data_IF_234676970578
#
_entry.id   IF_234676970578
#
_cell.length_a   1.000
_cell.length_b   1.000
_cell.length_c   1.000
_cell.angle_alpha   90.00
_cell.angle_beta   90.00
_cell.angle_gamma   90.00
#
_symmetry.space_group_name_H-M   'P 1'
#
loop_
_entity.id
_entity.type
_entity.pdbx_description
1 polymer ?
#
# COMPACT_ATOMS: atom_id res chain seq x y z
N UNK A 1 -14.42 -28.93 14.65
CA UNK A 1 -13.97 -27.13 14.43
C UNK A 1 -12.85 -26.93 13.18
N UNK A 2 -13.79 -26.36 12.01
CA UNK A 2 -12.63 -26.15 10.59
C UNK A 2 -11.69 -25.21 10.97
N UNK A 3 -10.77 -25.15 11.15
CA UNK A 3 -9.41 -24.73 11.05
C UNK A 3 -9.13 -24.12 9.92
N UNK A 4 -9.16 -23.00 9.15
CA UNK A 4 -8.73 -22.17 8.39
C UNK A 4 -6.88 -22.21 8.11
N UNK A 5 -6.21 -23.07 7.43
CA UNK A 5 -4.87 -22.85 7.24
C UNK A 5 -4.77 -21.83 5.99
N UNK A 6 -4.43 -20.60 6.32
CA UNK A 6 -3.67 -19.47 5.21
C UNK A 6 -2.17 -20.32 4.81
N UNK A 7 -1.95 -20.81 3.71
CA UNK A 7 -0.38 -20.90 4.05
C UNK A 7 0.54 -20.36 3.28
N UNK A 8 1.99 -19.83 4.63
CA UNK A 8 2.86 -18.80 4.45
C UNK A 8 3.84 -18.88 3.30
N UNK A 9 2.84 -17.78 2.23
CA UNK A 9 3.36 -16.91 1.48
C UNK A 9 4.27 -16.08 2.16
N UNK A 10 5.64 -15.84 1.77
CA UNK A 10 6.76 -15.15 2.59
C UNK A 10 6.43 -13.93 1.42
N UNK A 11 5.83 -12.48 2.27
CA UNK A 11 6.15 -11.83 1.02
C UNK A 11 7.09 -10.87 1.74
N UNK A 12 7.48 -10.05 0.99
CA UNK A 12 8.72 -9.02 1.17
C UNK A 12 8.23 -7.78 0.33
N UNK A 13 8.19 -6.63 1.19
CA UNK A 13 8.05 -5.50 0.35
C UNK A 13 9.13 -5.15 0.22
N UNK A 14 9.34 -3.80 -0.66
CA UNK A 14 10.32 -3.65 -1.13
C UNK A 14 10.33 -2.84 0.33
N UNK A 15 11.93 -1.81 0.01
CA UNK A 15 12.40 -0.91 0.95
C UNK A 15 11.32 0.19 0.70
N UNK A 16 11.38 1.07 1.26
CA UNK A 16 10.88 2.90 0.94
C UNK A 16 11.85 3.49 0.03
N UNK A 17 10.66 3.94 -1.01
CA UNK A 17 11.34 4.91 -2.01
C UNK A 17 10.55 6.16 -1.94
N UNK A 18 11.23 7.04 -2.45
CA UNK A 18 10.75 8.46 -2.74
C UNK A 18 9.26 8.48 -3.05
N UNK A 19 8.41 9.26 -3.21
CA UNK A 19 7.36 8.96 -4.15
C UNK A 19 7.29 9.56 -5.46
N UNK A 20 8.00 10.79 -6.14
CA UNK A 20 9.01 10.82 -7.26
C UNK A 20 9.24 9.53 -8.08
N UNK A 21 10.31 8.56 -7.35
CA UNK A 21 10.67 7.33 -7.69
C UNK A 21 9.65 6.00 -7.54
N UNK A 22 8.06 6.24 -7.42
CA UNK A 22 7.06 5.19 -7.23
C UNK A 22 6.73 4.18 -9.01
N UNK A 23 7.39 5.07 -10.24
CA UNK A 23 7.35 4.22 -10.95
C UNK A 23 8.80 3.16 -11.57
N UNK A 24 9.97 3.26 -10.20
CA UNK A 24 10.81 2.55 -10.45
C UNK A 24 11.20 1.48 -9.11
N UNK A 25 9.73 1.17 -8.12
CA UNK A 25 10.07 0.13 -7.30
C UNK A 25 9.75 -1.11 -8.10
N UNK A 26 10.67 -2.03 -7.07
CA UNK A 26 10.51 -3.41 -7.84
C UNK A 26 8.67 -4.06 -7.79
N UNK A 27 8.35 -4.63 -8.85
CA UNK A 27 6.96 -4.67 -9.23
C UNK A 27 6.14 -4.16 -9.33
N UNK A 28 6.74 -2.97 -10.05
CA UNK A 28 5.54 -1.55 -10.03
C UNK A 28 5.04 -2.24 -11.15
N UNK A 29 4.79 -2.86 -12.19
CA UNK A 29 4.23 -3.47 -13.11
C UNK A 29 3.37 -4.49 -13.00
N UNK A 30 3.61 -5.03 -12.05
CA UNK A 30 2.58 -6.11 -11.02
C UNK A 30 1.42 -5.89 -10.53
N UNK A 31 0.64 -6.74 -10.20
CA UNK A 31 -1.16 -6.70 -9.13
C UNK A 31 0.13 -6.63 -7.46
N UNK A 32 -0.45 -6.42 -6.82
CA UNK A 32 -0.10 -6.12 -5.34
C UNK A 32 -0.82 -4.99 -4.54
N UNK A 33 -0.15 -5.08 -3.15
CA UNK A 33 -0.25 -4.36 -2.27
C UNK A 33 1.17 -3.07 -1.44
N UNK A 34 0.27 -1.94 -1.51
CA UNK A 34 1.29 -0.66 -1.69
C UNK A 34 1.25 0.04 -0.29
N UNK A 35 2.03 0.48 0.71
CA UNK A 35 2.17 1.21 1.59
C UNK A 35 2.27 2.63 1.60
N UNK A 36 1.92 3.33 2.19
CA UNK A 36 2.40 4.91 1.85
C UNK A 36 2.35 5.39 3.38
N UNK A 37 3.54 6.15 3.43
CA UNK A 37 4.11 6.39 4.67
C UNK A 37 4.89 8.02 5.11
N UNK A 38 5.15 8.78 6.47
CA UNK A 38 5.66 10.22 6.07
C UNK A 38 6.92 9.95 7.23
N UNK A 39 8.19 10.40 7.00
CA UNK A 39 8.86 10.70 7.64
C UNK A 39 10.06 9.20 7.81
N UNK A 40 9.75 8.47 7.13
CA UNK A 40 10.37 7.49 6.55
C UNK A 40 11.79 7.98 6.20
N UNK A 41 13.29 7.06 6.20
CA UNK A 41 13.83 7.40 5.17
C UNK A 41 13.96 6.33 3.61
N UNK A 42 14.28 6.73 2.68
CA UNK A 42 15.08 5.96 1.28
C UNK A 42 15.34 4.51 2.58
N UNK A 43 15.34 3.59 1.51
CA UNK A 43 15.91 2.66 1.87
C UNK A 43 16.16 1.74 2.87
N UNK A 44 15.27 2.23 4.41
CA UNK A 44 14.63 1.55 5.33
C UNK A 44 13.72 0.67 5.26
N UNK A 45 14.23 -0.20 5.91
CA UNK A 45 12.76 -1.73 5.84
C UNK A 45 11.87 -1.25 6.18
N UNK A 46 10.79 -1.85 5.33
CA UNK A 46 9.50 -1.48 5.23
C UNK A 46 9.23 -2.43 6.49
N UNK A 47 8.67 -1.97 7.85
CA UNK A 47 7.91 -2.58 9.02
C UNK A 47 6.34 -2.23 8.62
N UNK A 48 5.12 -3.05 8.06
CA UNK A 48 3.52 -2.93 7.67
C UNK A 48 2.69 -2.17 9.25
N UNK A 49 3.43 -2.37 10.62
CA UNK A 49 3.40 -1.98 11.87
C UNK A 49 3.47 -0.50 12.63
N UNK A 50 4.57 -0.01 11.19
CA UNK A 50 5.20 1.55 11.73
C UNK A 50 4.31 2.43 11.77
N UNK A 51 3.52 3.03 12.98
CA UNK A 51 2.81 4.15 13.19
C UNK A 51 3.01 5.37 11.93
N UNK A 52 4.10 5.67 11.46
CA UNK A 52 4.36 6.19 10.11
C UNK A 52 3.49 6.35 8.69
N UNK A 53 2.67 4.80 8.45
CA UNK A 53 2.52 4.85 7.73
C UNK A 53 0.88 5.46 7.79
N UNK A 54 0.60 6.19 6.56
CA UNK A 54 -0.62 6.71 6.61
C UNK A 54 -1.81 6.26 5.38
N UNK A 55 -1.38 4.91 4.99
CA UNK A 55 -2.08 4.19 4.06
C UNK A 55 -2.06 3.13 3.29
N UNK A 56 -3.00 2.20 3.57
CA UNK A 56 -2.58 0.85 2.99
C UNK A 56 -3.33 0.34 1.86
N UNK A 57 -3.35 0.35 0.46
CA UNK A 57 -3.90 0.02 -0.32
C UNK A 57 -3.35 -1.30 -1.53
N UNK A 58 -4.47 -1.67 -2.07
CA UNK A 58 -4.33 -2.90 -2.70
C UNK A 58 -4.58 -2.13 -4.55
N UNK A 59 -4.32 -3.48 -5.14
CA UNK A 59 -4.75 -3.59 -6.64
C UNK A 59 -4.64 -4.91 -7.52
N UNK A 60 -5.41 -5.14 -8.53
CA UNK A 60 -5.72 -6.32 -8.68
C UNK A 60 -5.32 -6.18 -10.19
N UNK A 61 -5.21 -4.89 -10.75
CA UNK A 61 -4.03 -4.06 -12.00
C UNK A 61 -2.85 -4.06 -11.74
N UNK A 62 -2.02 -3.22 -12.36
CA UNK A 62 -0.43 -3.15 -11.89
C UNK A 62 -0.38 -1.81 -10.87
N UNK A 63 0.53 -2.07 -10.10
CA UNK A 63 0.99 -1.38 -9.09
C UNK A 63 1.04 -0.05 -9.59
N UNK A 64 1.83 0.21 -10.86
CA UNK A 64 2.12 1.36 -11.36
C UNK A 64 0.64 2.38 -11.72
N UNK A 65 -0.33 1.59 -12.56
CA UNK A 65 -2.09 2.57 -12.79
C UNK A 65 -2.43 3.10 -11.77
N UNK A 66 -2.32 2.00 -10.38
CA UNK A 66 -2.14 2.83 -9.13
C UNK A 66 -2.19 3.76 -8.64
N UNK A 67 -1.08 3.79 -8.74
CA UNK A 67 -0.17 4.88 -7.90
C UNK A 67 -0.03 6.14 -8.49
N UNK A 68 -0.46 5.81 -10.09
CA UNK A 68 -0.86 7.33 -10.85
C UNK A 68 -1.96 7.67 -10.72
N UNK A 69 -2.86 6.80 -10.50
CA UNK A 69 -4.40 7.22 -10.22
C UNK A 69 -4.22 8.06 -8.45
N UNK A 70 -3.80 7.73 -7.54
CA UNK A 70 -3.14 8.21 -6.30
C UNK A 70 -2.78 9.45 -6.61
N UNK A 71 -1.73 9.72 -7.09
CA UNK A 71 -1.01 10.54 -7.72
C UNK A 71 -1.74 11.98 -7.90
N UNK A 72 -2.46 10.90 -9.40
CA UNK A 72 -3.45 12.63 -9.92
C UNK A 72 -4.88 13.08 -8.92
N UNK A 73 -4.86 12.17 -8.25
CA UNK A 73 -5.82 12.61 -7.34
C UNK A 73 -5.38 13.12 -6.38
N UNK A 74 -4.49 12.99 -5.40
CA UNK A 74 -3.47 13.45 -4.25
C UNK A 74 -2.69 14.86 -4.91
N UNK A 75 -2.69 15.19 -5.88
CA UNK A 75 -1.67 16.48 -6.29
C UNK A 75 -2.18 16.90 -7.62
N UNK A 76 -3.09 16.45 -8.23
CA UNK A 76 -3.67 16.96 -9.70
C UNK A 76 -4.70 17.32 -9.69
N UNK A 77 -5.96 17.16 -7.85
CA UNK A 77 -7.05 17.48 -8.20
C UNK A 77 -8.01 16.63 -8.99
N UNK A 78 -7.47 15.74 -9.34
CA UNK A 78 -8.74 14.33 -10.36
C UNK A 78 -9.58 13.64 -9.52
N UNK A 79 -10.46 12.82 -9.76
CA UNK A 79 -11.08 12.01 -9.02
C UNK A 79 -10.71 11.16 -9.70
N UNK A 80 -11.10 9.26 -8.12
CA UNK A 80 -11.27 8.60 -8.56
C UNK A 80 -10.60 7.63 -7.85
N UNK A 81 -9.40 7.93 -6.79
CA UNK A 81 -9.13 7.44 -5.79
C UNK A 81 -9.22 8.10 -4.19
N UNK A 82 -9.55 6.77 -2.94
CA UNK A 82 -10.34 6.96 -2.28
C UNK A 82 -8.96 7.70 -1.29
N UNK A 83 -7.87 6.89 -1.02
CA UNK A 83 -6.46 6.85 -0.44
C UNK A 83 -6.04 8.66 -1.11
N UNK A 84 -6.11 8.37 -2.34
CA UNK A 84 -5.68 9.98 -2.78
C UNK A 84 -6.14 11.63 -2.69
N UNK A 85 -7.44 10.85 -2.61
CA UNK A 85 -8.36 12.16 -1.65
C UNK A 85 -8.24 12.48 -0.46
N UNK A 86 -8.16 11.33 0.33
CA UNK A 86 -7.84 11.23 1.86
C UNK A 86 -6.32 12.40 2.18
N UNK A 87 -5.41 11.36 1.18
CA UNK A 87 -4.25 12.65 1.42
C UNK A 87 -4.55 14.14 1.28
N UNK A 88 -4.96 14.70 -0.06
CA UNK A 88 -5.27 15.46 -0.35
C UNK A 88 -5.91 16.07 0.67
N UNK A 89 -6.97 15.41 1.21
CA UNK A 89 -8.23 16.46 2.29
C UNK A 89 -7.51 16.58 4.16
N UNK A 90 -7.06 15.33 4.13
CA UNK A 90 -6.17 14.98 5.86
C UNK A 90 -4.67 15.35 5.66
N UNK A 91 -3.91 14.72 4.91
CA UNK A 91 -2.51 15.06 4.75
C UNK A 91 -1.92 16.23 4.61
N UNK A 92 -2.52 16.61 3.65
CA UNK A 92 -1.73 17.76 2.21
C UNK A 92 -0.66 18.42 2.35
N UNK A 93 0.36 16.95 2.11
CA UNK A 93 1.75 17.53 1.80
C UNK A 93 2.23 17.28 0.79
N UNK A 94 3.54 18.00 0.41
CA UNK A 94 3.85 17.95 -1.14
C UNK A 94 4.80 16.18 -1.27
N UNK A 95 4.91 16.36 -2.45
CA UNK A 95 5.02 14.72 -2.83
C UNK A 95 6.19 14.41 -2.11
N UNK A 96 7.51 15.22 -1.64
CA UNK A 96 8.71 14.90 -1.60
C UNK A 96 8.43 14.53 -0.54
N UNK A 97 7.63 14.79 0.57
CA UNK A 97 7.35 14.45 2.21
C UNK A 97 6.75 12.67 1.76
N UNK A 98 6.58 11.90 1.35
CA UNK A 98 5.61 10.90 0.84
C UNK A 98 6.52 10.08 0.19
N UNK A 99 6.68 8.42 0.83
CA UNK A 99 7.46 7.41 0.45
C UNK A 99 6.48 6.07 0.30
N UNK A 100 6.70 5.29 -0.41
CA UNK A 100 5.59 4.37 -0.97
C UNK A 100 6.59 2.94 -1.04
N UNK A 101 6.47 1.88 -0.37
CA UNK A 101 6.89 0.49 -0.40
C UNK A 101 5.99 -0.31 -1.20
N UNK A 102 6.31 -1.43 -1.82
CA UNK A 102 5.37 -2.40 -2.40
C UNK A 102 5.60 -3.67 -2.33
N UNK A 103 4.74 -4.32 -2.88
CA UNK A 103 4.93 -6.45 -2.45
C UNK A 103 3.73 -6.71 -3.38
N UNK A 104 4.45 -7.66 -4.28
CA UNK A 104 3.73 -8.42 -5.24
C UNK A 104 3.49 -9.74 -5.02
N UNK A 105 2.35 -10.61 -5.22
CA UNK A 105 2.51 -11.97 -4.80
C UNK A 105 2.74 -12.75 -6.13
N UNK A 106 4.00 -13.70 -6.05
CA UNK A 106 4.38 -14.17 -6.99
C UNK A 106 3.19 -15.74 -7.12
N UNK A 107 1.99 -15.09 -7.55
CA UNK A 107 1.08 -16.16 -7.50
C UNK A 107 0.64 -16.54 -9.36
N UNK A 108 0.35 -17.41 -9.78
CA UNK A 108 0.17 -17.74 -11.47
C UNK A 108 -1.12 -17.77 -11.80
N UNK A 109 -2.08 -18.01 -10.83
CA UNK A 109 -3.34 -17.88 -11.40
C UNK A 109 -4.59 -16.80 -10.79
N UNK A 110 -4.45 -16.07 -11.69
CA UNK A 110 -5.72 -14.80 -11.66
C UNK A 110 -6.58 -14.66 -10.34
N UNK A 111 -7.06 -15.17 -10.22
CA UNK A 111 -8.33 -15.82 -9.36
C UNK A 111 -7.96 -15.29 -8.21
N UNK A 112 -6.65 -16.60 -7.98
CA UNK A 112 -5.88 -16.90 -6.67
C UNK A 112 -5.28 -15.58 -5.87
N UNK A 113 -4.91 -15.01 -7.07
CA UNK A 113 -3.62 -13.86 -6.56
C UNK A 113 -4.64 -12.39 -6.35
N UNK A 114 -5.62 -12.44 -7.44
CA UNK A 114 -6.71 -11.40 -7.01
C UNK A 114 -6.89 -11.50 -5.61
N UNK A 115 -7.62 -12.73 -5.17
CA UNK A 115 -8.44 -12.86 -4.15
C UNK A 115 -7.19 -12.54 -2.71
N UNK A 116 -5.96 -13.64 -3.00
CA UNK A 116 -4.85 -13.14 -2.03
C UNK A 116 -4.33 -11.40 -1.58
N UNK A 117 -4.29 -11.11 -2.81
CA UNK A 117 -3.92 -9.54 -2.63
C UNK A 117 -5.24 -8.54 -1.72
N UNK A 118 -6.63 -9.18 -1.56
CA UNK A 118 -7.66 -8.24 -1.09
C UNK A 118 -7.81 -9.18 0.87
N UNK A 119 -7.06 -10.23 0.42
CA UNK A 119 -7.01 -10.71 1.71
C UNK A 119 -5.79 -9.93 1.98
N UNK A 120 -4.48 -9.96 1.60
CA UNK A 120 -3.26 -9.31 2.16
C UNK A 120 -3.48 -8.01 2.51
N UNK A 121 -3.95 -7.20 2.00
CA UNK A 121 -4.57 -5.96 2.22
C UNK A 121 -5.20 -5.78 3.35
N UNK A 122 -6.18 -6.49 3.51
CA UNK A 122 -7.23 -6.33 5.42
C UNK A 122 -6.33 -6.95 5.91
N UNK A 123 -5.56 -8.11 6.09
CA UNK A 123 -4.58 -8.78 7.29
C UNK A 123 -3.68 -7.77 7.39
N UNK A 124 -2.75 -6.56 6.50
CA UNK A 124 -1.93 -5.46 6.80
C UNK A 124 -2.45 -4.81 8.02
N UNK A 125 -4.46 -4.35 7.38
CA UNK A 125 -4.45 -3.52 7.90
C UNK A 125 -5.13 -3.71 9.55
N UNK A 126 -5.43 -5.00 9.64
CA UNK A 126 -5.66 -5.37 10.82
C UNK A 126 -4.58 -5.65 11.28
N UNK A 127 -3.47 -6.02 11.20
CA UNK A 127 -2.02 -6.08 12.05
C UNK A 127 -1.88 -4.81 12.61
N UNK A 128 -2.11 -3.96 11.64
CA UNK A 128 -1.74 -1.97 11.39
C UNK A 128 -2.71 -1.45 12.93
N UNK A 129 -3.94 -1.84 12.66
CA UNK A 129 -4.94 -1.51 14.02
C UNK A 129 -4.28 -2.26 15.01
N UNK A 130 -3.87 -3.76 15.50
CA UNK A 130 -3.63 -4.15 16.81
C UNK A 130 -2.26 -4.22 17.19
N UNK A 131 -1.29 -2.97 16.35
CA UNK A 131 0.12 -2.41 16.65
C UNK A 131 -0.44 -1.44 17.07
N UNK A 132 -1.45 -0.40 16.81
CA UNK A 132 -1.40 0.83 16.68
C UNK A 132 -2.86 1.28 17.30
N UNK A 133 -3.53 0.69 17.86
CA UNK A 133 -4.84 0.83 18.52
C UNK A 133 -5.83 1.77 17.37
N UNK A 134 -5.40 1.95 16.09
CA UNK A 134 -6.17 2.81 14.96
C UNK A 134 -5.74 2.74 13.49
N UNK A 135 -6.78 3.30 12.74
CA UNK A 135 -6.41 2.63 11.57
C UNK A 135 -5.27 3.74 10.59
N UNK A 136 -4.73 3.60 10.36
CA UNK A 136 -4.33 4.34 8.93
C UNK A 136 -4.79 5.83 8.79
N UNK A 137 -4.03 6.56 8.68
CA UNK A 137 -4.75 7.80 8.42
C UNK A 137 -5.88 8.11 7.45
N UNK A 138 -5.74 7.35 6.07
CA UNK A 138 -6.12 7.63 5.22
C UNK A 138 -7.11 6.45 4.36
N UNK A 139 -6.95 5.35 5.71
CA UNK A 139 -7.52 4.31 5.27
C UNK A 139 -9.14 4.43 6.04
N UNK A 140 -10.45 4.16 5.34
CA UNK A 140 -11.40 4.35 6.56
C UNK A 140 -12.00 3.40 7.20
N UNK A 141 -12.62 3.37 7.62
CA UNK A 141 -13.87 1.88 8.01
C UNK A 141 -15.05 1.24 6.93
#
# INVERSE_FOLDING_TARGET
MCGVRVQGIKLKFSTWHRWDERTRIRWVDEPGVYLLALGVKPDEHCDPADKRIIYIGETCATLKRRLNQFNATAFRNSRGHAGGRAYREIIRKPPEKLFVAACAPQIQKNLERSAFIRFLERKLILGYVLANGRLPKCNKE
#
